data_IF_189545850525
#
_entry.id   IF_189545850525
#
_cell.length_a   1.000
_cell.length_b   1.000
_cell.length_c   1.000
_cell.angle_alpha   90.00
_cell.angle_beta   90.00
_cell.angle_gamma   90.00
#
_symmetry.space_group_name_H-M   'P 1'
#
loop_
_entity.id
_entity.type
_entity.pdbx_description
1 polymer ?
#
# COMPACT_ATOMS: atom_id res chain seq x y z
N UNK A 1 -1.57 -24.87 -16.57
CA UNK A 1 -0.93 -23.70 -15.46
C UNK A 1 -0.31 -22.53 -15.95
N UNK A 2 -0.95 -21.43 -15.39
CA UNK A 2 -0.59 -19.87 -15.78
C UNK A 2 0.63 -20.12 -15.53
N UNK A 3 1.20 -18.58 -16.89
CA UNK A 3 2.32 -18.68 -15.94
C UNK A 3 2.55 -17.65 -15.33
N UNK A 4 4.22 -17.42 -14.68
CA UNK A 4 4.43 -16.80 -13.38
C UNK A 4 4.48 -15.28 -13.71
N UNK A 5 4.79 -15.36 -14.92
CA UNK A 5 4.48 -13.60 -15.49
C UNK A 5 3.07 -13.20 -15.61
N UNK A 6 2.09 -14.27 -16.14
CA UNK A 6 0.76 -14.15 -15.81
C UNK A 6 -0.04 -13.37 -14.61
N UNK A 7 0.62 -14.89 -13.42
CA UNK A 7 0.44 -14.40 -12.19
C UNK A 7 1.16 -13.53 -11.44
N UNK A 8 2.06 -12.60 -11.80
CA UNK A 8 2.57 -11.56 -11.53
C UNK A 8 1.60 -10.08 -12.11
N UNK A 9 0.89 -10.76 -13.31
CA UNK A 9 0.17 -9.84 -13.62
C UNK A 9 -1.18 -9.77 -12.98
N UNK A 10 -1.93 -10.60 -12.42
CA UNK A 10 -3.24 -10.79 -11.95
C UNK A 10 -2.48 -9.57 -10.14
N UNK A 11 -1.45 -9.43 -9.76
CA UNK A 11 -1.31 -8.99 -8.20
C UNK A 11 -1.53 -7.38 -8.61
N UNK A 12 -1.95 -6.83 -9.79
CA UNK A 12 -1.91 -5.46 -10.11
C UNK A 12 -3.63 -5.24 -9.30
N UNK A 13 -3.79 -4.49 -7.77
CA UNK A 13 -4.50 -3.92 -7.44
C UNK A 13 -4.02 -3.47 -5.86
N UNK A 14 -5.13 -3.06 -4.68
CA UNK A 14 -4.62 -2.58 -3.45
C UNK A 14 -4.51 -4.04 -2.69
N UNK A 15 -3.48 -3.58 -1.96
CA UNK A 15 -2.88 -4.56 -0.79
C UNK A 15 -2.80 -3.78 0.42
N UNK A 16 -3.65 -5.03 1.59
CA UNK A 16 -3.79 -4.08 3.18
C UNK A 16 -3.00 -5.03 3.83
N UNK A 17 -2.07 -4.13 4.18
CA UNK A 17 -0.70 -4.70 5.33
C UNK A 17 -0.40 -4.22 6.40
N UNK A 18 0.21 -4.91 7.69
CA UNK A 18 -0.12 -4.07 9.07
C UNK A 18 1.47 -3.96 8.60
N UNK A 19 2.16 -2.98 8.82
CA UNK A 19 3.24 -2.23 8.97
C UNK A 19 3.59 -2.01 11.21
N UNK A 20 4.50 -2.89 11.02
CA UNK A 20 5.12 -2.34 12.32
C UNK A 20 6.09 -1.25 13.08
N UNK A 21 5.85 -1.39 14.47
CA UNK A 21 5.86 -0.06 14.99
C UNK A 21 8.08 0.14 14.50
N UNK A 22 8.35 1.43 15.00
CA UNK A 22 10.07 1.75 14.32
C UNK A 22 10.69 1.50 12.94
N UNK A 23 9.63 1.14 11.98
CA UNK A 23 10.17 0.90 10.90
C UNK A 23 9.91 1.99 9.61
N UNK A 24 11.06 2.34 9.47
CA UNK A 24 11.11 3.29 8.44
C UNK A 24 10.41 2.63 6.84
N UNK A 25 9.34 3.72 6.25
CA UNK A 25 8.64 3.33 5.14
C UNK A 25 9.60 2.36 3.76
N UNK A 26 10.55 3.66 3.59
CA UNK A 26 11.13 3.09 2.26
C UNK A 26 12.02 1.55 2.41
N UNK A 27 12.22 1.68 3.64
CA UNK A 27 12.88 -0.23 4.12
C UNK A 27 11.51 -1.08 4.49
N UNK A 28 10.66 -0.57 4.76
CA UNK A 28 9.26 -1.63 4.63
C UNK A 28 9.31 -2.16 3.49
N UNK A 29 9.14 -0.74 1.94
CA UNK A 29 8.96 -1.20 1.11
C UNK A 29 9.85 -1.88 0.39
N UNK A 30 11.32 -1.88 0.19
CA UNK A 30 12.13 -2.71 0.08
C UNK A 30 11.88 -4.17 0.25
N UNK A 31 11.52 -4.39 1.91
CA UNK A 31 11.48 -5.94 2.26
C UNK A 31 10.34 -6.36 1.93
N UNK A 32 9.43 -5.22 1.64
CA UNK A 32 8.10 -6.18 0.70
C UNK A 32 8.32 -6.56 -0.66
N UNK A 33 9.12 -5.69 -1.38
CA UNK A 33 9.22 -5.97 -2.86
C UNK A 33 10.39 -7.06 -2.78
N UNK A 34 11.15 -7.47 -2.04
CA UNK A 34 12.14 -8.66 -1.98
C UNK A 34 11.47 -9.66 -1.75
N UNK A 35 10.78 -9.54 -0.37
CA UNK A 35 9.66 -10.81 -0.03
C UNK A 35 8.70 -11.34 -1.58
N UNK A 36 8.16 -10.11 -2.14
CA UNK A 36 7.11 -10.45 -3.56
C UNK A 36 8.12 -11.10 -4.46
N UNK A 37 9.01 -10.53 -4.69
CA UNK A 37 9.81 -11.17 -5.78
C UNK A 37 10.38 -12.46 -5.41
N UNK A 38 10.78 -12.21 -4.24
CA UNK A 38 11.82 -13.97 -3.85
C UNK A 38 10.19 -15.31 -4.22
N UNK A 39 9.68 -15.06 -3.39
CA UNK A 39 7.92 -15.67 -3.51
C UNK A 39 8.20 -16.37 -4.75
N UNK A 40 7.74 -15.16 -5.81
CA UNK A 40 7.16 -15.38 -6.99
C UNK A 40 8.49 -16.12 -7.72
N UNK A 41 9.63 -16.11 -7.61
CA UNK A 41 10.76 -17.08 -7.86
C UNK A 41 11.37 -18.30 -7.85
N UNK A 42 10.35 -18.41 -6.98
CA UNK A 42 10.12 -19.75 -5.71
C UNK A 42 9.10 -20.40 -6.50
N UNK A 43 8.46 -20.14 -6.99
CA UNK A 43 7.50 -21.07 -8.04
C UNK A 43 7.85 -21.45 -9.13
N UNK A 44 7.33 -22.61 -9.74
CA UNK A 44 7.56 -23.96 -10.91
C UNK A 44 8.41 -23.35 -11.87
N UNK A 45 8.85 -23.36 -13.06
CA UNK A 45 9.52 -23.03 -13.60
C UNK A 45 8.69 -22.99 -14.93
N UNK A 46 8.38 -21.87 -16.29
CA UNK A 46 7.18 -22.71 -16.47
C UNK A 46 7.97 -23.42 -18.03
N UNK A 47 7.57 -23.99 -18.76
CA UNK A 47 7.76 -24.91 -19.40
C UNK A 47 8.42 -24.19 -20.84
N UNK A 48 9.21 -24.44 -21.47
CA UNK A 48 10.29 -24.07 -22.22
C UNK A 48 9.56 -24.07 -23.71
N UNK A 49 9.62 -22.90 -24.10
CA UNK A 49 8.75 -22.14 -25.05
C UNK A 49 9.90 -23.06 -26.55
N UNK A 50 8.81 -23.56 -27.72
CA UNK A 50 9.28 -24.17 -28.47
C UNK A 50 9.50 -23.30 -29.57
N UNK A 51 10.52 -22.99 -30.15
CA UNK A 51 10.28 -21.58 -31.62
C UNK A 51 10.67 -23.14 -32.78
N UNK A 52 9.71 -22.74 -34.03
CA UNK A 52 10.15 -23.76 -35.03
C UNK A 52 10.61 -22.12 -35.73
N UNK A 53 11.66 -22.66 -36.49
CA UNK A 53 12.64 -22.32 -37.55
C UNK A 53 12.57 -22.86 -38.96
N UNK A 54 11.99 -22.21 -40.05
CA UNK A 54 12.17 -22.52 -41.16
C UNK A 54 13.87 -22.48 -41.60
N UNK A 55 13.95 -23.69 -42.12
CA UNK A 55 15.43 -24.13 -42.96
C UNK A 55 14.86 -23.78 -43.95
N UNK A 56 15.96 -23.21 -44.99
CA UNK A 56 15.79 -23.13 -46.08
C UNK A 56 17.25 -23.64 -46.67
N UNK A 57 16.74 -25.34 -47.09
CA UNK A 57 18.29 -25.69 -48.01
C UNK A 57 18.35 -24.60 -49.20
N UNK A 58 19.91 -24.45 -49.04
CA UNK A 58 20.66 -23.74 -49.72
C UNK A 58 20.56 -24.48 -51.30
N UNK A 59 20.18 -25.31 -51.87
CA UNK A 59 20.01 -26.30 -53.41
C UNK A 59 18.80 -26.88 -53.12
N UNK A 60 18.25 -26.55 -54.34
CA UNK A 60 17.07 -26.85 -55.12
C UNK A 60 15.28 -26.24 -54.31
N UNK A 61 14.77 -26.21 -55.60
CA UNK A 61 12.96 -25.57 -55.37
C UNK A 61 12.15 -26.95 -54.49
N UNK A 62 12.62 -27.00 -53.15
CA UNK A 62 11.94 -28.40 -52.26
C UNK A 62 11.17 -26.83 -51.02
N UNK A 63 10.24 -27.57 -51.01
CA UNK A 63 9.61 -26.66 -50.26
C UNK A 63 10.30 -26.54 -48.61
N UNK A 64 10.01 -25.58 -48.10
CA UNK A 64 10.81 -25.23 -46.66
C UNK A 64 10.87 -26.11 -45.71
N UNK A 65 11.46 -26.66 -45.06
CA UNK A 65 11.97 -27.81 -44.10
C UNK A 65 11.71 -26.74 -42.30
N UNK A 66 10.58 -27.32 -41.49
CA UNK A 66 10.11 -26.71 -40.63
C UNK A 66 11.17 -27.44 -39.02
N UNK A 67 12.04 -27.00 -38.44
CA UNK A 67 12.27 -27.84 -37.59
C UNK A 67 12.19 -26.95 -36.15
N UNK A 68 11.90 -27.79 -35.13
CA UNK A 68 11.39 -27.56 -33.72
C UNK A 68 12.46 -27.40 -32.93
N UNK A 69 13.09 -26.34 -32.46
CA UNK A 69 13.98 -26.14 -31.63
C UNK A 69 13.06 -25.48 -30.00
N UNK A 70 14.13 -25.82 -29.23
CA UNK A 70 13.81 -25.25 -27.45
C UNK A 70 14.35 -23.75 -27.76
N UNK A 71 13.69 -22.92 -27.33
CA UNK A 71 13.59 -21.36 -27.06
C UNK A 71 14.33 -21.50 -25.71
N UNK A 72 16.25 -21.10 -26.08
CA UNK A 72 16.69 -20.49 -24.76
C UNK A 72 16.18 -19.39 -24.32
N UNK A 73 15.46 -18.36 -24.74
CA UNK A 73 15.55 -16.95 -24.18
C UNK A 73 14.73 -16.61 -22.84
N UNK A 74 13.99 -18.30 -22.48
CA UNK A 74 13.33 -18.21 -21.19
C UNK A 74 13.88 -19.12 -20.05
N UNK A 75 14.82 -19.14 -21.15
CA UNK A 75 16.08 -20.70 -19.76
C UNK A 75 16.42 -19.97 -18.50
N UNK A 76 16.43 -20.65 -17.25
CA UNK A 76 16.60 -20.04 -16.25
C UNK A 76 18.60 -19.59 -15.71
N UNK A 77 18.71 -20.58 -16.98
CA UNK A 77 20.19 -20.31 -16.82
C UNK A 77 21.02 -18.89 -17.75
N UNK A 78 20.12 -18.39 -18.63
CA UNK A 78 20.35 -17.68 -19.83
C UNK A 78 19.53 -16.24 -18.82
N UNK A 79 18.25 -16.06 -18.42
CA UNK A 79 17.98 -15.18 -17.47
C UNK A 79 18.12 -14.97 -16.16
N UNK A 80 18.53 -15.93 -15.40
CA UNK A 80 18.72 -16.02 -13.90
C UNK A 80 17.35 -16.06 -13.21
N UNK A 81 17.39 -15.23 -12.54
CA UNK A 81 15.85 -14.71 -11.60
C UNK A 81 15.44 -13.79 -12.48
N UNK A 82 14.01 -14.32 -12.70
CA UNK A 82 12.93 -13.70 -13.39
C UNK A 82 12.09 -12.38 -12.95
N UNK A 83 12.45 -12.44 -11.49
CA UNK A 83 11.75 -11.11 -10.93
C UNK A 83 12.81 -10.79 -10.03
N UNK A 84 12.81 -9.20 -10.09
CA UNK A 84 13.60 -8.55 -9.12
C UNK A 84 13.01 -7.49 -8.22
N UNK A 85 13.64 -6.92 -7.48
CA UNK A 85 12.73 -6.38 -6.75
C UNK A 85 12.36 -4.80 -7.01
N UNK A 86 13.10 -4.48 -7.89
CA UNK A 86 12.61 -3.16 -8.80
C UNK A 86 11.66 -3.16 -9.79
N UNK A 87 10.95 -4.60 -10.15
CA UNK A 87 9.92 -4.77 -11.14
C UNK A 87 8.63 -4.72 -10.28
N UNK A 88 8.58 -5.33 -9.05
CA UNK A 88 7.73 -4.62 -8.13
C UNK A 88 7.27 -3.41 -7.51
N UNK A 89 6.52 -2.46 -8.59
CA UNK A 89 6.36 -1.22 -8.42
C UNK A 89 4.98 -1.25 -7.24
N UNK A 90 5.42 -0.54 -6.16
CA UNK A 90 4.80 -0.11 -4.75
C UNK A 90 4.45 0.92 -4.80
N UNK A 91 3.28 1.52 -4.42
CA UNK A 91 3.20 2.93 -4.14
C UNK A 91 2.36 2.71 -2.65
N UNK A 92 2.91 3.73 -1.66
CA UNK A 92 2.29 3.55 -0.13
C UNK A 92 1.11 4.94 -0.23
N UNK A 93 -0.05 4.59 -0.08
CA UNK A 93 -0.84 5.52 -0.07
C UNK A 93 -1.40 6.07 1.41
N UNK A 94 -0.91 6.89 1.53
CA UNK A 94 -1.10 7.78 3.27
C UNK A 94 -0.14 7.06 4.16
N UNK A 95 1.24 7.25 4.10
CA UNK A 95 2.24 6.69 4.77
C UNK A 95 2.18 6.71 6.34
N UNK A 96 2.09 5.36 6.97
CA UNK A 96 2.09 5.86 8.19
C UNK A 96 3.39 6.46 8.74
N UNK A 97 3.94 7.08 9.81
CA UNK A 97 5.26 7.31 10.29
C UNK A 97 5.65 6.34 10.90
N UNK A 98 7.00 6.54 11.14
CA UNK A 98 7.80 5.13 12.04
C UNK A 98 7.48 5.31 13.58
N UNK A 99 7.14 5.52 14.44
CA UNK A 99 6.83 5.53 15.58
C UNK A 99 5.04 5.08 15.29
N UNK A 100 4.60 4.99 14.02
CA UNK A 100 3.33 4.68 14.62
C UNK A 100 3.19 2.98 13.61
N UNK A 101 2.42 2.20 14.29
CA UNK A 101 2.13 0.99 13.56
C UNK A 101 0.38 0.82 13.24
N UNK A 102 0.32 -0.18 12.33
CA UNK A 102 -0.99 -0.41 11.55
C UNK A 102 -1.00 -0.81 10.56
N UNK A 103 -2.68 -0.57 10.10
CA UNK A 103 -2.92 -0.66 8.60
C UNK A 103 -2.19 -0.29 7.62
N UNK A 104 -1.43 -0.29 6.81
CA UNK A 104 -0.86 0.22 5.64
C UNK A 104 -1.49 -0.10 4.45
N UNK A 105 -2.50 0.68 3.39
CA UNK A 105 -2.47 0.03 2.46
C UNK A 105 -2.26 0.91 1.23
N UNK A 106 -1.41 -0.12 0.22
CA UNK A 106 -0.33 -0.03 -0.95
C UNK A 106 -0.94 -0.58 -1.85
N UNK A 107 -0.92 0.41 -3.01
CA UNK A 107 -0.80 0.43 -4.49
C UNK A 107 0.31 -0.76 -4.95
N UNK A 108 -0.21 -1.68 -5.72
CA UNK A 108 0.60 -3.20 -6.05
C UNK A 108 0.69 -2.85 -7.83
N UNK A 109 1.49 -2.86 -8.74
CA UNK A 109 1.62 -3.03 -9.72
C UNK A 109 0.98 -1.57 -10.86
N UNK A 110 0.99 -1.36 -11.68
CA UNK A 110 1.12 -0.03 -12.45
C UNK A 110 -0.83 0.58 -11.72
N UNK A 111 -1.36 -0.18 -12.30
CA UNK A 111 -2.84 0.14 -12.17
C UNK A 111 -3.40 0.25 -10.20
N UNK A 112 -2.50 -0.88 -9.69
CA UNK A 112 -2.79 -0.02 -8.61
C UNK A 112 -2.24 1.11 -8.05
N UNK A 113 -0.69 0.94 -8.17
CA UNK A 113 -0.01 2.13 -7.98
C UNK A 113 0.11 3.17 -8.16
N UNK A 114 -0.82 3.67 -9.32
CA UNK A 114 -1.19 4.43 -9.73
C UNK A 114 -2.78 5.06 -9.51
N UNK A 115 -3.32 4.38 -10.65
CA UNK A 115 -4.83 4.88 -10.63
C UNK A 115 -5.53 4.62 -9.40
N UNK A 116 -5.54 3.57 -8.95
CA UNK A 116 -6.24 3.39 -7.29
C UNK A 116 -5.92 4.19 -6.15
N UNK A 117 -4.26 4.58 -6.44
CA UNK A 117 -3.67 5.32 -5.02
C UNK A 117 -4.41 6.89 -5.55
N UNK A 118 -4.13 7.10 -6.81
CA UNK A 118 -5.15 8.03 -7.02
C UNK A 118 -6.40 8.58 -6.84
N UNK A 119 -7.30 8.15 -6.82
CA UNK A 119 -8.86 7.68 -7.13
C UNK A 119 -8.88 7.57 -5.31
N UNK A 120 -8.36 7.08 -4.46
CA UNK A 120 -7.92 6.61 -2.72
C UNK A 120 -7.63 8.37 -2.26
N UNK A 121 -6.81 8.65 -2.70
CA UNK A 121 -5.83 10.21 -2.29
C UNK A 121 -7.22 11.48 -2.29
N UNK A 122 -7.83 11.52 -3.50
CA UNK A 122 -8.53 12.42 -4.21
C UNK A 122 -9.87 12.13 -3.31
N UNK A 123 -10.13 10.86 -2.75
CA UNK A 123 -11.64 10.11 -2.43
C UNK A 123 -11.66 10.46 -0.57
N UNK A 124 -10.32 10.92 -0.22
CA UNK A 124 -9.94 11.19 1.48
C UNK A 124 -10.90 10.36 2.47
N UNK A 125 -10.70 9.01 2.49
CA UNK A 125 -11.16 7.89 3.47
C UNK A 125 -11.44 8.45 4.75
N UNK A 126 -12.13 8.13 5.92
CA UNK A 126 -12.09 8.37 7.21
C UNK A 126 -11.34 7.36 7.63
N UNK A 127 -9.81 7.87 8.36
CA UNK A 127 -9.82 7.29 8.89
C UNK A 127 -9.21 6.66 10.30
N UNK A 128 -9.43 5.65 11.28
CA UNK A 128 -9.56 5.80 12.96
C UNK A 128 -8.08 5.12 13.72
N UNK A 129 -7.43 5.75 14.65
CA UNK A 129 -6.37 5.32 15.22
C UNK A 129 -6.75 5.26 16.36
N UNK A 130 -5.67 4.39 16.79
CA UNK A 130 -5.95 4.13 18.52
C UNK A 130 -4.82 5.01 19.35
N UNK A 131 -4.97 5.75 20.17
CA UNK A 131 -3.87 6.70 20.28
C UNK A 131 -3.42 6.32 21.91
N UNK A 132 -2.39 6.68 22.77
CA UNK A 132 -2.12 5.96 23.67
C UNK A 132 -1.09 7.48 24.37
N UNK A 133 -1.70 7.91 25.29
CA UNK A 133 -0.91 9.24 25.50
C UNK A 133 -0.73 9.36 26.90
N UNK A 134 0.48 10.09 27.12
CA UNK A 134 0.83 10.12 28.46
C UNK A 134 0.49 11.79 29.06
N UNK A 135 0.19 11.82 29.98
CA UNK A 135 -0.06 13.31 30.85
C UNK A 135 1.37 13.60 31.84
N UNK A 136 1.23 14.73 31.39
CA UNK A 136 2.74 15.70 32.41
C UNK A 136 4.09 15.53 32.24
N UNK A 137 3.84 14.86 30.77
CA UNK A 137 5.08 15.20 30.06
C UNK A 137 5.15 15.78 28.92
N UNK A 138 5.78 16.70 28.54
CA UNK A 138 5.46 17.31 27.08
C UNK A 138 7.11 16.54 26.57
N UNK A 139 7.12 16.02 25.11
CA UNK A 139 8.60 15.99 24.64
C UNK A 139 8.60 16.96 23.53
N UNK A 140 10.19 16.89 22.88
CA UNK A 140 10.78 17.64 21.79
C UNK A 140 9.74 17.42 20.61
N UNK A 141 9.67 16.11 20.38
CA UNK A 141 8.90 15.92 19.32
C UNK A 141 7.55 15.09 19.36
N UNK A 142 6.67 15.76 20.47
CA UNK A 142 5.53 15.06 20.42
C UNK A 142 5.03 13.85 20.87
N UNK A 143 6.07 12.75 20.90
CA UNK A 143 6.46 11.38 21.00
C UNK A 143 6.83 11.23 22.34
N UNK A 144 6.38 9.73 22.79
CA UNK A 144 6.77 9.15 23.68
C UNK A 144 8.34 8.81 24.22
N UNK A 145 8.99 8.62 22.69
CA UNK A 145 10.43 8.38 22.71
C UNK A 145 11.36 9.93 22.46
N UNK A 146 11.16 10.68 22.78
CA UNK A 146 11.05 11.76 22.07
C UNK A 146 11.65 12.58 23.64
N UNK A 147 13.46 13.12 23.95
CA UNK A 147 13.26 13.78 24.61
C UNK A 147 12.34 14.94 25.67
N UNK A 148 12.60 14.62 27.18
CA UNK A 148 11.20 15.50 27.88
C UNK A 148 12.05 16.77 27.72
N UNK A 149 10.91 17.78 27.53
CA UNK A 149 11.46 18.86 27.53
C UNK A 149 10.72 19.74 29.08
N UNK A 150 9.87 19.25 29.32
CA UNK A 150 8.37 19.36 30.59
C UNK A 150 8.05 18.14 31.88
N UNK A 151 8.18 18.94 32.58
CA UNK A 151 6.92 17.90 33.46
C UNK A 151 6.31 18.54 34.33
N UNK A 152 5.57 17.57 34.16
CA UNK A 152 3.85 18.57 35.37
C UNK A 152 3.67 17.03 36.07
N UNK A 153 2.13 17.59 37.86
CA UNK A 153 1.72 16.43 38.40
C UNK A 153 0.67 16.58 37.54
N UNK A 154 -0.01 15.64 36.84
CA UNK A 154 -1.14 14.95 36.72
C UNK A 154 -2.24 14.41 37.60
N UNK A 155 -1.68 14.20 38.80
CA UNK A 155 -2.90 13.40 39.66
C UNK A 155 -4.28 14.48 39.17
N UNK A 156 -4.42 15.88 39.24
CA UNK A 156 -5.56 16.75 39.16
C UNK A 156 -6.31 16.44 37.61
N UNK A 157 -5.91 15.61 36.83
CA UNK A 157 -7.02 15.10 35.47
C UNK A 157 -7.34 13.83 35.99
N UNK A 158 -8.88 14.67 35.32
CA UNK A 158 -9.84 13.58 36.27
C UNK A 158 -10.70 13.15 34.64
N UNK A 159 -11.60 12.09 34.53
CA UNK A 159 -11.82 11.52 33.10
C UNK A 159 -13.46 12.30 32.90
N UNK A 160 -14.16 13.75 33.71
CA UNK A 160 -14.44 14.51 33.34
C UNK A 160 -13.98 15.34 32.41
N UNK A 161 -12.76 15.65 32.62
CA UNK A 161 -12.54 16.79 32.29
C UNK A 161 -11.60 16.46 30.72
N UNK A 162 -11.69 15.16 30.69
CA UNK A 162 -11.11 14.68 29.47
C UNK A 162 -11.99 14.63 28.50
N UNK A 163 -12.84 14.22 28.69
CA UNK A 163 -14.39 13.59 28.21
C UNK A 163 -14.80 15.46 27.39
N UNK A 164 -15.02 16.48 28.67
CA UNK A 164 -15.06 17.73 27.77
C UNK A 164 -13.68 17.93 26.79
N UNK A 165 -12.54 17.83 27.14
CA UNK A 165 -11.64 18.54 25.67
C UNK A 165 -12.44 17.51 24.66
N UNK A 166 -12.33 16.12 24.50
CA UNK A 166 -12.62 15.21 23.73
C UNK A 166 -13.76 15.63 22.83
N UNK A 167 -15.03 15.89 23.21
CA UNK A 167 -16.25 16.76 23.04
C UNK A 167 -15.61 18.24 22.55
N UNK A 168 -15.45 18.52 22.96
CA UNK A 168 -15.27 20.26 21.98
C UNK A 168 -13.91 19.88 20.82
N UNK A 169 -12.48 19.16 20.83
CA UNK A 169 -12.68 18.46 19.86
C UNK A 169 -12.90 17.52 18.69
N UNK A 170 -14.08 16.72 19.05
CA UNK A 170 -14.73 16.32 18.40
C UNK A 170 -15.97 17.49 17.29
N UNK A 171 -16.22 18.53 18.25
CA UNK A 171 -17.13 19.46 17.56
C UNK A 171 -16.50 20.47 16.54
N UNK A 172 -14.98 20.57 17.01
CA UNK A 172 -14.28 21.15 16.06
C UNK A 172 -14.34 20.19 14.82
N UNK A 173 -13.50 19.32 15.00
CA UNK A 173 -13.38 18.03 13.86
C UNK A 173 -14.42 18.03 12.97
N UNK A 174 -15.56 18.12 13.48
CA UNK A 174 -17.28 18.35 12.69
C UNK A 174 -17.03 18.99 11.39
N UNK A 175 -16.87 20.54 12.09
CA UNK A 175 -16.82 21.47 10.33
C UNK A 175 -15.98 20.83 9.40
N UNK A 176 -14.95 20.92 9.87
CA UNK A 176 -13.78 19.66 9.33
C UNK A 176 -14.18 18.96 8.13
N UNK A 177 -14.75 17.55 8.90
CA UNK A 177 -14.93 16.52 8.18
C UNK A 177 -16.50 16.76 6.99
N UNK A 178 -17.23 17.77 7.47
CA UNK A 178 -18.34 18.16 6.63
C UNK A 178 -17.57 18.85 5.12
N UNK A 179 -16.21 19.73 5.28
CA UNK A 179 -15.79 19.72 4.33
C UNK A 179 -14.78 18.88 3.13
N UNK A 180 -14.18 18.19 4.00
CA UNK A 180 -13.64 17.19 3.55
C UNK A 180 -14.96 15.88 2.82
N UNK A 181 -16.58 15.73 2.71
CA UNK A 181 -17.08 15.10 2.61
C UNK A 181 -17.63 15.89 1.22
N UNK A 182 -16.89 17.06 1.03
CA UNK A 182 -17.72 18.52 -0.17
C UNK A 182 -18.55 18.97 0.46
N UNK A 183 -19.85 18.99 1.64
CA UNK A 183 -20.29 19.38 2.06
C UNK A 183 -20.54 20.60 2.54
N UNK A 184 -21.17 21.38 2.16
CA UNK A 184 -21.23 23.03 2.38
C UNK A 184 -21.45 23.21 4.33
N UNK A 185 -20.72 23.86 4.84
CA UNK A 185 -20.92 23.89 6.48
C UNK A 185 -22.60 24.00 6.21
N UNK A 186 -23.49 24.49 7.58
CA UNK A 186 -24.56 24.90 7.69
C UNK A 186 -25.96 25.19 6.57
N UNK A 187 -25.55 24.01 5.55
CA UNK A 187 -26.19 23.54 4.49
C UNK A 187 -27.27 22.74 5.36
N UNK A 188 -28.69 22.88 4.44
CA UNK A 188 -29.45 20.92 4.85
C UNK A 188 -28.89 20.05 4.63
N UNK A 189 -28.46 19.80 3.66
CA UNK A 189 -27.64 18.31 3.50
C UNK A 189 -26.94 18.45 4.15
N UNK A 190 -25.95 19.00 4.67
CA UNK A 190 -24.71 18.98 6.19
C UNK A 190 -25.57 18.53 7.00
N UNK A 191 -26.58 19.49 7.48
CA UNK A 191 -27.58 18.96 8.82
C UNK A 191 -27.55 17.27 8.61
N UNK A 192 -28.54 17.17 7.67
CA UNK A 192 -29.42 15.90 7.10
C UNK A 192 -27.78 14.11 7.37
N UNK A 193 -26.83 14.61 6.50
CA UNK A 193 -25.51 14.03 6.50
C UNK A 193 -25.22 13.54 8.29
N UNK A 194 -25.10 14.74 9.28
CA UNK A 194 -24.72 14.51 10.52
C UNK A 194 -25.61 14.03 11.60
N UNK A 195 -27.04 14.33 10.96
CA UNK A 195 -27.54 13.78 12.23
C UNK A 195 -28.10 12.24 11.86
N UNK A 196 -28.30 11.67 10.54
CA UNK A 196 -28.28 10.14 10.56
C UNK A 196 -27.01 9.73 10.13
N UNK A 197 -26.00 9.27 11.36
CA UNK A 197 -24.59 8.47 11.22
C UNK A 197 -24.75 7.44 10.19
N UNK A 198 -26.04 6.66 10.07
CA UNK A 198 -26.53 4.81 9.50
C UNK A 198 -26.02 5.60 8.40
N UNK A 199 -26.09 6.63 7.63
CA UNK A 199 -26.12 6.65 6.20
C UNK A 199 -24.93 7.12 5.66
N UNK A 200 -23.92 6.98 6.23
CA UNK A 200 -22.95 7.28 5.45
C UNK A 200 -21.88 6.20 5.42
N UNK A 201 -22.04 5.26 5.36
CA UNK A 201 -21.79 3.42 5.44
C UNK A 201 -22.29 3.21 4.27
#
# INVERSE_FOLDING_TARGET
MSRRVELFRCLQGLLSVYKPPGQEIAQFRSRLAKKIANEFNKLPWETERIRTRVLTKSDDVKLPSIATEIDFVDNPLVIGRRFLHGDVVLNFIDPLPDYASGLQLIGVGEVGAYAYSDAIHRNVYPKSYHLIGMFGHASSNNLSTGSIIYRSPWKHITRPKIDRIIASLQFKARSASLLQAGLIPNSQKAFEALSNPDRLT
#
